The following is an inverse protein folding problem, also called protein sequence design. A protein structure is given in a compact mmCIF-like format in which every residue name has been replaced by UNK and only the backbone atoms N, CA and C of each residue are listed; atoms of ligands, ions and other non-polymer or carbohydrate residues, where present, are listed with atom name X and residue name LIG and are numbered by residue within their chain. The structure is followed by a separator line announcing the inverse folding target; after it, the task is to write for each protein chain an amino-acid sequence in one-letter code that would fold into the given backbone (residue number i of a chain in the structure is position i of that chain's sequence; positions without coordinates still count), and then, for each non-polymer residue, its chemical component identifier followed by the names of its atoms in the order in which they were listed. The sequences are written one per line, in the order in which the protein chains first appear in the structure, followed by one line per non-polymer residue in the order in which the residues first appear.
data_IF_322939265007
#
_entry.id   IF_322939265007
#
_cell.length_a   1.000
_cell.length_b   1.000
_cell.length_c   1.000
_cell.angle_alpha   90.00
_cell.angle_beta   90.00
_cell.angle_gamma   90.00
#
_symmetry.space_group_name_H-M   'P 1'
#
loop_
_entity.id
_entity.type
_entity.pdbx_description
1 polymer ?
#
# COMPACT_ATOMS: atom_id res chain seq x y z
N UNK A 1 9.43 -7.56 1.59
CA UNK A 1 9.25 -7.20 2.29
C UNK A 1 8.52 -6.61 2.41
N UNK A 2 7.72 -6.09 2.55
CA UNK A 2 7.32 -5.71 2.55
C UNK A 2 6.84 -5.17 3.00
N UNK A 3 6.72 -4.71 3.73
CA UNK A 3 6.97 -3.54 4.03
C UNK A 3 5.89 -3.27 4.79
N UNK A 4 5.59 -3.37 5.40
CA UNK A 4 4.80 -3.34 6.05
C UNK A 4 4.82 -3.20 6.75
N UNK A 5 4.59 -2.69 7.70
CA UNK A 5 4.75 -2.57 8.73
C UNK A 5 3.86 -2.44 9.21
N UNK A 6 3.63 -2.42 9.55
CA UNK A 6 3.13 -2.57 9.95
C UNK A 6 2.97 -3.56 10.94
N UNK A 7 3.03 -4.37 10.55
CA UNK A 7 2.83 -5.15 11.02
C UNK A 7 3.64 -6.21 10.54
N UNK A 8 3.82 -6.80 10.94
CA UNK A 8 4.34 -7.44 10.67
C UNK A 8 5.27 -8.23 10.12
N UNK A 9 5.80 -8.10 9.19
CA UNK A 9 6.80 -8.46 8.74
C UNK A 9 7.80 -7.59 8.67
N UNK A 10 8.95 -7.83 8.84
CA UNK A 10 9.98 -7.54 8.69
C UNK A 10 10.69 -7.65 8.01
N UNK A 11 11.56 -7.22 7.38
CA UNK A 11 11.72 -7.01 6.57
C UNK A 11 12.77 -7.48 6.62
N UNK A 12 13.88 -7.93 6.78
CA UNK A 12 15.03 -8.69 6.76
C UNK A 12 14.92 -10.14 6.86
N UNK A 13 13.70 -10.30 6.77
CA UNK A 13 13.59 -11.83 6.76
C UNK A 13 13.38 -12.16 8.17
N UNK A 14 13.56 -11.49 8.84
CA UNK A 14 13.65 -12.37 10.33
C UNK A 14 12.19 -12.07 10.32
N UNK A 15 11.27 -12.71 10.89
CA UNK A 15 10.13 -13.28 10.86
C UNK A 15 9.66 -12.42 12.73
N UNK A 16 9.03 -11.64 12.64
CA UNK A 16 8.34 -10.85 13.88
C UNK A 16 7.56 -12.26 14.80
N UNK A 17 7.67 -12.21 16.09
CA UNK A 17 6.87 -13.25 16.79
C UNK A 17 5.55 -13.06 15.99
N UNK A 18 5.27 -14.24 16.61
CA UNK A 18 4.08 -14.89 16.42
C UNK A 18 3.03 -13.53 17.03
N UNK A 19 3.32 -13.34 18.27
CA UNK A 19 2.91 -12.09 18.84
C UNK A 19 2.13 -10.94 18.21
N UNK A 20 3.42 -10.48 17.45
CA UNK A 20 3.67 -9.29 16.57
C UNK A 20 2.53 -9.69 15.49
N UNK A 21 2.36 -10.83 14.91
CA UNK A 21 1.66 -10.73 13.68
C UNK A 21 0.44 -11.30 13.77
N UNK A 22 -0.47 -11.04 15.49
CA UNK A 22 -1.37 -10.85 15.65
C UNK A 22 -1.72 -9.81 16.22
N UNK A 23 -0.95 -8.72 16.02
CA UNK A 23 -1.84 -7.69 16.82
C UNK A 23 -3.03 -7.50 15.64
N UNK A 24 -4.15 -7.12 16.61
CA UNK A 24 -5.46 -6.32 16.25
C UNK A 24 -5.34 -4.97 15.93
N UNK A 25 -5.99 -4.47 14.53
CA UNK A 25 -5.94 -3.39 14.30
C UNK A 25 -7.55 -2.80 15.05
N UNK A 26 -7.29 -1.64 15.64
CA UNK A 26 -8.23 -1.16 16.15
C UNK A 26 -9.47 -1.45 15.65
N UNK A 27 -10.30 -1.21 16.45
CA UNK A 27 -11.98 -1.01 15.49
C UNK A 27 -12.14 0.00 14.54
N UNK A 28 -11.70 1.35 14.91
CA UNK A 28 -11.56 2.38 13.97
C UNK A 28 -10.67 2.37 12.69
N UNK A 29 -10.05 1.45 12.78
CA UNK A 29 -8.61 1.49 11.53
C UNK A 29 -9.47 0.36 10.44
N UNK A 30 -10.17 -0.62 11.35
CA UNK A 30 -10.93 -1.74 11.23
C UNK A 30 -12.31 -1.34 9.88
N UNK A 31 -12.77 -0.13 10.95
CA UNK A 31 -13.94 0.69 9.76
C UNK A 31 -13.50 1.67 9.00
N UNK A 32 -12.37 1.87 8.45
CA UNK A 32 -11.84 2.42 7.48
C UNK A 32 -11.59 1.69 5.83
N UNK A 33 -11.15 0.37 6.86
CA UNK A 33 -10.44 -0.45 6.10
C UNK A 33 -11.55 -0.92 5.19
N UNK A 34 -12.66 -1.29 6.11
CA UNK A 34 -13.95 -1.84 5.31
C UNK A 34 -14.49 -0.84 4.72
N UNK A 35 -14.63 0.46 4.60
CA UNK A 35 -15.51 1.62 4.09
C UNK A 35 -14.42 1.54 2.89
N UNK A 36 -13.35 1.83 2.93
CA UNK A 36 -12.17 1.81 1.58
C UNK A 36 -12.44 0.89 0.62
N UNK A 37 -12.47 -0.72 0.72
CA UNK A 37 -12.63 -1.84 0.70
C UNK A 37 -14.13 -1.90 -0.21
N UNK A 38 -15.50 -1.47 0.61
CA UNK A 38 -16.49 -1.35 -0.03
C UNK A 38 -16.79 -0.09 -1.12
N UNK A 39 -15.85 0.74 -1.13
CA UNK A 39 -15.85 1.78 -1.98
C UNK A 39 -14.85 1.52 -3.39
N UNK A 40 -13.98 0.29 -2.92
CA UNK A 40 -13.30 -0.38 -4.42
C UNK A 40 -14.03 -0.75 -5.07
N UNK A 41 -14.88 -1.79 -4.53
CA UNK A 41 -15.76 -3.04 -5.12
C UNK A 41 -16.70 -2.25 -5.79
N UNK A 42 -17.70 -0.58 -5.14
CA UNK A 42 -18.41 -0.38 -5.68
C UNK A 42 -17.85 0.58 -6.70
N UNK A 43 -16.49 1.18 -7.31
CA UNK A 43 -16.04 2.17 -8.22
C UNK A 43 -15.45 1.48 -9.27
N UNK A 44 -15.28 0.06 -8.88
CA UNK A 44 -14.22 -0.66 -9.91
C UNK A 44 -15.47 -2.11 -9.63
N UNK A 45 -16.18 -2.51 -11.03
CA UNK A 45 -16.95 -3.46 -11.43
C UNK A 45 -16.34 -4.66 -11.74
N UNK A 46 -15.19 -4.52 -11.99
CA UNK A 46 -14.25 -5.69 -12.40
C UNK A 46 -13.89 -6.21 -11.24
N UNK A 47 -13.73 -5.68 -9.74
CA UNK A 47 -13.04 -5.95 -8.36
C UNK A 47 -14.05 -7.30 -7.86
N UNK A 48 -15.06 -7.09 -8.55
CA UNK A 48 -15.80 -8.57 -8.48
C UNK A 48 -15.49 -9.73 -8.66
N UNK A 49 -14.43 -9.99 -9.29
CA UNK A 49 -13.67 -11.17 -9.41
C UNK A 49 -12.67 -11.17 -8.64
N UNK A 50 -12.26 -10.34 -7.96
CA UNK A 50 -11.42 -11.02 -7.60
C UNK A 50 -11.69 -10.71 -5.44
N UNK A 51 -10.62 -11.51 -4.61
CA UNK A 51 -10.84 -11.29 -3.15
C UNK A 51 -9.58 -10.15 -2.67
N UNK A 52 -10.11 -9.99 -1.72
CA UNK A 52 -9.56 -9.51 -0.74
C UNK A 52 -8.43 -9.98 0.22
N UNK A 53 -7.51 -9.98 -0.04
CA UNK A 53 -6.32 -11.56 0.61
C UNK A 53 -5.76 -10.48 2.01
N UNK A 54 -5.84 -9.36 1.76
CA UNK A 54 -4.60 -8.51 2.45
C UNK A 54 -5.12 -7.00 2.57
N UNK A 55 -4.93 -6.70 3.59
CA UNK A 55 -5.05 -4.86 4.07
C UNK A 55 -4.09 -4.36 5.31
N UNK A 56 -3.62 -3.39 5.00
CA UNK A 56 -2.71 -2.75 5.94
C UNK A 56 -2.38 -1.32 6.11
N UNK A 57 -2.11 -1.02 7.08
CA UNK A 57 -1.29 0.51 7.48
C UNK A 57 -0.33 0.21 7.20
N UNK A 58 0.32 1.76 6.00
CA UNK A 58 2.45 1.46 6.19
C UNK A 58 2.05 2.53 6.92
N UNK A 59 3.03 2.90 7.47
CA UNK A 59 3.34 4.12 8.33
C UNK A 59 5.17 4.32 8.03
N UNK A 60 5.70 5.61 7.33
CA UNK A 60 6.95 5.90 7.21
C UNK A 60 7.30 7.20 7.31
N UNK A 61 8.70 6.65 8.35
CA UNK A 61 8.62 7.97 9.46
C UNK A 61 9.86 9.04 8.08
N UNK A 62 9.86 10.05 8.68
CA UNK A 62 10.56 11.11 7.55
C UNK A 62 12.23 10.56 7.69
N UNK A 63 11.91 10.33 6.14
CA UNK A 63 13.36 9.74 5.62
C UNK A 63 13.91 8.29 5.32
N UNK A 64 12.61 7.50 5.70
CA UNK A 64 12.92 6.03 5.63
C UNK A 64 12.81 5.59 4.49
N UNK A 65 13.63 5.37 3.86
CA UNK A 65 13.75 4.72 2.28
C UNK A 65 12.82 3.31 2.34
N UNK A 66 11.99 3.08 1.27
CA UNK A 66 11.62 1.64 1.18
C UNK A 66 12.39 1.25 -0.45
N UNK A 67 12.98 0.12 -0.67
CA UNK A 67 13.14 -0.48 -1.87
C UNK A 67 12.33 -0.71 -2.79
N UNK A 68 12.46 -0.64 -4.37
CA UNK A 68 11.71 -0.87 -5.24
C UNK A 68 11.62 -2.45 -5.28
N UNK A 69 10.25 -2.39 -5.10
CA UNK A 69 10.16 -4.27 -5.25
C UNK A 69 8.36 -4.28 -5.77
N UNK A 70 8.12 -5.75 -5.96
CA UNK A 70 6.33 -6.31 -6.54
C UNK A 70 6.13 -6.62 -5.27
N UNK A 71 4.82 -6.91 -5.78
CA UNK A 71 3.69 -7.22 -4.26
C UNK A 71 3.41 -9.31 -4.86
N UNK A 72 3.55 -9.19 -6.23
CA UNK A 72 3.59 -10.51 -6.75
C UNK A 72 4.43 -10.85 -7.37
N UNK A 73 4.60 -12.55 -8.13
CA UNK A 73 5.32 -12.46 -9.06
C UNK A 73 4.67 -12.09 -10.52
N UNK A 74 5.77 -11.81 -11.50
CA UNK A 74 5.17 -11.67 -12.85
C UNK A 74 4.11 -12.54 -13.25
N UNK A 75 3.05 -11.86 -13.64
CA UNK A 75 1.99 -11.96 -14.79
C UNK A 75 0.73 -12.64 -13.90
N UNK A 76 1.28 -12.49 -12.61
CA UNK A 76 -0.06 -13.01 -11.83
C UNK A 76 -0.95 -12.08 -11.70
N UNK A 77 -2.40 -12.43 -11.35
CA UNK A 77 -3.66 -11.35 -12.02
C UNK A 77 -4.10 -11.06 -10.25
N UNK A 78 -3.30 -9.87 -9.78
CA UNK A 78 -2.87 -8.99 -8.83
C UNK A 78 -3.60 -7.76 -8.84
N UNK A 79 -4.31 -7.05 -7.98
CA UNK A 79 -4.22 -5.72 -7.97
C UNK A 79 -3.74 -5.25 -6.44
N UNK A 80 -3.20 -3.94 -6.61
CA UNK A 80 -3.45 -3.63 -5.20
C UNK A 80 -3.51 -2.07 -5.49
N UNK A 81 -4.01 -1.50 -4.45
CA UNK A 81 -4.77 -0.26 -3.97
C UNK A 81 -3.63 0.17 -3.06
N UNK A 82 -4.09 1.54 -3.06
CA UNK A 82 -3.05 2.30 -1.88
C UNK A 82 -3.86 3.51 -2.05
N UNK A 83 -4.49 3.75 -0.57
CA UNK A 83 -4.95 5.35 -0.04
C UNK A 83 -4.81 5.48 0.62
N UNK A 84 -4.53 6.77 0.35
CA UNK A 84 -3.38 8.15 0.91
C UNK A 84 -3.66 8.55 2.39
N UNK A 85 -3.49 8.53 3.28
CA UNK A 85 -3.92 8.70 4.58
C UNK A 85 -3.48 10.27 5.51
N UNK A 86 -2.35 10.68 5.05
CA UNK A 86 -2.18 11.72 5.14
C UNK A 86 -3.40 13.07 5.12
N UNK A 87 -3.48 14.15 6.22
CA UNK A 87 -4.53 14.60 6.23
C UNK A 87 -4.08 15.99 5.27
N UNK A 88 -3.11 15.83 5.35
CA UNK A 88 -2.16 17.54 4.50
C UNK A 88 -1.32 16.82 3.16
N UNK A 89 -1.51 17.88 2.13
CA UNK A 89 -0.43 17.59 0.79
C UNK A 89 0.41 18.89 1.14
N UNK A 90 1.65 18.69 1.46
CA UNK A 90 2.31 19.84 1.88
C UNK A 90 3.16 20.02 0.16
N UNK A 91 3.13 19.76 -0.78
CA UNK A 91 3.42 20.11 -1.76
C UNK A 91 4.24 19.09 -2.63
N UNK A 92 4.93 18.85 -3.63
CA UNK A 92 6.05 18.42 -4.47
C UNK A 92 7.66 18.38 -3.54
N UNK A 93 7.95 19.36 -2.95
CA UNK A 93 9.15 19.57 -2.21
C UNK A 93 9.03 18.54 -1.68
N UNK A 94 7.91 18.60 -0.33
CA UNK A 94 8.06 17.78 0.61
C UNK A 94 8.22 15.95 0.46
N UNK A 95 8.18 15.57 -1.01
CA UNK A 95 8.33 14.21 -1.37
C UNK A 95 7.36 13.57 -0.76
N UNK A 96 7.19 12.19 -0.55
CA UNK A 96 5.99 11.31 -0.30
C UNK A 96 5.23 10.46 -1.10
N UNK A 97 5.91 10.73 -2.93
CA UNK A 97 5.34 9.95 -4.04
C UNK A 97 5.28 8.27 -3.91
N UNK A 98 4.97 7.65 -4.26
CA UNK A 98 4.46 6.12 -4.83
C UNK A 98 5.47 6.60 -6.11
N UNK A 99 6.40 5.81 -6.35
CA UNK A 99 7.53 5.82 -7.50
C UNK A 99 7.27 4.20 -8.08
N UNK A 100 7.15 4.03 -9.67
CA UNK A 100 6.79 3.17 -10.26
C UNK A 100 7.92 3.05 -11.42
N UNK A 101 8.76 1.75 -11.22
CA UNK A 101 9.44 1.45 -12.55
C UNK A 101 8.95 1.02 -13.38
N UNK A 102 9.10 1.82 -14.58
CA UNK A 102 7.92 1.01 -15.57
C UNK A 102 8.36 1.55 -16.94
N UNK A 103 9.08 0.53 -17.83
CA UNK A 103 9.52 1.14 -19.34
C UNK A 103 10.46 1.85 -19.09
N UNK A 104 11.80 1.19 -18.13
CA UNK A 104 13.06 2.09 -17.93
C UNK A 104 12.92 3.23 -17.30
N UNK A 105 11.59 3.78 -16.75
CA UNK A 105 11.56 5.27 -15.98
C UNK A 105 10.84 5.05 -15.18
N UNK A 106 11.07 6.39 -13.87
CA UNK A 106 10.43 6.54 -13.07
C UNK A 106 9.12 7.40 -13.40
N UNK A 107 8.33 6.82 -12.61
CA UNK A 107 6.70 7.50 -12.85
C UNK A 107 6.29 7.78 -11.36
N UNK A 108 6.91 8.99 -10.83
CA UNK A 108 6.10 9.02 -9.45
C UNK A 108 4.37 10.10 -9.30
N UNK A 109 3.89 9.30 -8.23
CA UNK A 109 2.63 10.05 -7.65
C UNK A 109 2.58 10.48 -6.79
N UNK A 110 2.26 11.35 -6.39
CA UNK A 110 2.05 12.20 -5.67
C UNK A 110 1.31 11.66 -4.46
N UNK A 111 1.60 12.05 -3.06
CA UNK A 111 0.81 11.44 -1.98
C UNK A 111 -0.34 12.27 -1.41
N UNK A 112 -1.56 12.45 -2.88
CA UNK A 112 -2.84 13.61 -1.98
C UNK A 112 -3.86 12.67 -1.86
N UNK A 113 -3.87 13.75 -0.46
CA UNK A 113 -4.91 12.60 0.82
C UNK A 113 -6.36 12.24 -0.24
N UNK A 114 -7.09 11.58 0.60
CA UNK A 114 -8.07 11.00 -0.23
C UNK A 114 -8.29 10.31 -1.42
N UNK A 115 -7.03 10.00 -2.20
CA UNK A 115 -6.75 9.81 -3.48
C UNK A 115 -6.55 8.21 -3.81
N UNK A 116 -7.03 7.31 -4.28
CA UNK A 116 -7.25 6.23 -4.53
C UNK A 116 -6.15 5.74 -5.54
N UNK A 117 -5.07 4.73 -5.25
CA UNK A 117 -4.42 4.46 -6.31
C UNK A 117 -4.53 2.94 -6.85
N UNK A 118 -4.48 2.84 -7.92
CA UNK A 118 -4.65 1.48 -8.33
C UNK A 118 -3.83 0.81 -9.23
N UNK A 119 -3.12 -0.01 -9.26
CA UNK A 119 -2.44 -0.87 -10.33
C UNK A 119 -1.99 -2.35 -9.71
N UNK A 120 -1.09 -3.03 -11.34
CA UNK A 120 -1.04 -4.14 -11.73
C UNK A 120 0.24 -5.16 -10.21
N UNK A 121 -0.24 -5.59 -9.06
CA UNK A 121 0.66 -5.73 -7.96
C UNK A 121 1.81 -6.37 -8.44
N UNK A 122 2.17 -6.81 -9.79
CA UNK A 122 3.49 -7.07 -10.19
C UNK A 122 4.88 -6.08 -10.52
N UNK A 123 4.10 -4.52 -10.46
CA UNK A 123 4.65 -3.27 -11.27
C UNK A 123 5.56 -2.97 -9.97
N UNK A 124 6.88 -3.05 -10.33
CA UNK A 124 8.09 -2.85 -9.56
C UNK A 124 7.65 -1.30 -8.72
N UNK A 125 7.60 -0.75 -7.70
CA UNK A 125 7.59 0.53 -7.08
C UNK A 125 7.75 0.53 -5.73
N UNK A 126 7.98 1.62 -4.83
CA UNK A 126 7.77 1.76 -4.07
C UNK A 126 7.58 3.21 -3.53
N UNK A 127 7.34 3.02 -1.93
CA UNK A 127 7.22 4.42 -1.33
C UNK A 127 8.05 5.48 -0.99
N UNK A 128 7.81 7.06 -1.06
CA UNK A 128 9.25 7.62 -0.59
C UNK A 128 8.96 8.35 0.32
N UNK A 129 9.15 8.78 1.54
CA UNK A 129 9.46 9.21 3.05
C UNK A 129 8.77 10.85 2.53
N UNK A 130 8.21 11.27 3.23
CA UNK A 130 7.57 12.73 3.26
C UNK A 130 9.12 13.47 4.54
N UNK A 131 8.70 14.59 4.23
CA UNK A 131 10.81 15.11 4.34
C UNK A 131 10.15 15.64 6.05
N UNK A 132 8.63 15.85 6.24
CA UNK A 132 8.19 16.75 7.09
C UNK A 132 7.54 15.92 8.16
N UNK A 133 7.28 14.81 8.00
CA UNK A 133 5.92 14.01 8.91
C UNK A 133 6.21 12.30 8.37
N UNK A 134 5.49 11.82 8.99
CA UNK A 134 4.99 10.20 8.45
C UNK A 134 3.89 9.81 7.43
N UNK A 135 4.54 9.22 6.83
CA UNK A 135 3.72 9.42 5.48
C UNK A 135 2.68 7.80 5.93
N UNK A 136 1.48 7.94 5.59
CA UNK A 136 0.34 7.09 5.88
C UNK A 136 0.06 6.26 4.95
N UNK A 137 -0.63 5.29 4.43
CA UNK A 137 -1.06 4.68 3.51
C UNK A 137 -1.81 3.37 4.30
N UNK A 138 -3.00 3.07 3.45
CA UNK A 138 -3.83 1.85 3.57
C UNK A 138 -4.04 1.19 2.23
N UNK A 139 -2.89 -0.19 2.27
CA UNK A 139 -2.90 -0.93 1.40
C UNK A 139 -3.46 -2.06 1.58
N UNK A 140 -4.13 -1.93 0.12
CA UNK A 140 -5.49 -3.50 -0.31
C UNK A 140 -4.61 -4.24 -1.48
N UNK A 141 -4.69 -5.45 -0.62
CA UNK A 141 -4.07 -6.37 -1.63
C UNK A 141 -5.42 -7.31 -2.35
N UNK A 142 -5.50 -7.69 -4.00
CA UNK A 142 -6.57 -8.07 -3.90
C UNK A 142 -5.96 -9.55 -5.28
N UNK A 143 -6.28 -10.37 -4.93
CA UNK A 143 -6.09 -12.02 -6.36
C UNK A 143 -7.66 -12.37 -7.17
N UNK A 144 -6.94 -12.98 -8.10
CA UNK A 144 -8.41 -13.20 -8.62
C UNK A 144 -8.97 -14.22 -7.89
N UNK A 145 -10.07 -14.47 -7.69
CA UNK A 145 -10.98 -16.03 -7.47
C UNK A 145 -10.59 -16.67 -7.72
N UNK A 146 -10.68 -16.75 -9.17
CA UNK A 146 -10.28 -18.39 -9.84
C UNK A 146 -8.33 -18.87 -9.64
N UNK A 147 -7.80 -18.09 -9.15
CA UNK A 147 -5.90 -18.66 -8.58
C UNK A 147 -6.41 -19.50 -6.94
#
# INVERSE_FOLDING_TARGET
MDEMIGVGELDNGEILPEVERNVSISDKDQYIIDMIDSNICSKFPEMEDYDLYRAYINCFAPREIANFHQDCADGYDAITFIFYGNELYTGLNDGGATEFYLDDRIIAIPPVPNTLLKFTAWVYHRATPLKSDHRFTYAFKYCRKDY
#
